data_IF_140235944373
#
_entry.id   IF_140235944373
#
_cell.length_a   1.000
_cell.length_b   1.000
_cell.length_c   1.000
_cell.angle_alpha   90.00
_cell.angle_beta   90.00
_cell.angle_gamma   90.00
#
_symmetry.space_group_name_H-M   'P 1'
#
loop_
_entity.id
_entity.type
_entity.pdbx_description
1 polymer ?
#
# COMPACT_ATOMS: atom_id res chain seq x y z
N UNK A 1 -37.20 11.16 -16.85
CA UNK A 1 -36.80 12.48 -16.32
C UNK A 1 -35.50 12.17 -14.81
N UNK A 2 -34.63 13.02 -15.69
CA UNK A 2 -32.96 12.03 -14.63
C UNK A 2 -33.10 12.21 -13.60
N UNK A 3 -32.48 10.96 -13.07
CA UNK A 3 -31.79 10.17 -11.74
C UNK A 3 -30.70 11.46 -11.53
N UNK A 4 -30.77 12.46 -10.49
CA UNK A 4 -29.91 13.10 -9.74
C UNK A 4 -28.36 12.55 -9.33
N UNK A 5 -27.82 12.37 -10.14
CA UNK A 5 -26.43 11.60 -9.66
C UNK A 5 -25.38 12.98 -9.02
N UNK A 6 -25.62 12.81 -7.25
CA UNK A 6 -24.63 14.03 -6.97
C UNK A 6 -23.05 13.83 -7.52
N UNK A 7 -22.78 14.22 -7.97
CA UNK A 7 -21.53 14.21 -8.36
C UNK A 7 -20.59 14.57 -6.94
N UNK A 8 -20.33 13.57 -5.71
CA UNK A 8 -19.39 13.91 -5.28
C UNK A 8 -18.08 14.34 -5.57
N UNK A 9 -17.94 15.07 -5.32
CA UNK A 9 -16.04 16.26 -5.74
C UNK A 9 -15.24 15.60 -4.34
N UNK A 10 -14.50 14.53 -4.69
CA UNK A 10 -13.34 14.12 -4.38
C UNK A 10 -12.53 15.36 -3.90
N UNK A 11 -12.67 16.04 -3.04
CA UNK A 11 -11.49 17.32 -2.67
C UNK A 11 -10.67 16.46 -1.71
N UNK A 12 -9.32 16.18 -2.42
CA UNK A 12 -8.28 15.41 -1.82
C UNK A 12 -7.76 16.06 -0.49
N UNK A 13 -8.23 17.23 -0.21
CA UNK A 13 -7.64 18.40 0.42
C UNK A 13 -8.41 18.00 1.81
N UNK A 14 -9.53 17.64 1.76
CA UNK A 14 -10.69 17.87 2.73
C UNK A 14 -10.50 16.91 3.93
N UNK A 15 -10.23 17.52 5.69
CA UNK A 15 -9.80 16.00 6.38
C UNK A 15 -11.20 15.18 6.04
N UNK A 16 -10.47 13.58 6.06
CA UNK A 16 -11.54 12.58 5.97
C UNK A 16 -11.03 11.80 7.00
N UNK A 17 -11.79 11.04 7.89
CA UNK A 17 -11.66 10.06 9.32
C UNK A 17 -11.01 8.82 7.80
N UNK A 18 -10.29 8.40 8.62
CA UNK A 18 -9.51 7.16 8.17
C UNK A 18 -10.87 6.03 8.96
N UNK A 19 -11.40 4.94 8.68
CA UNK A 19 -11.29 3.81 9.26
C UNK A 19 -10.03 3.23 10.08
N UNK A 20 -10.51 3.00 11.27
CA UNK A 20 -9.41 1.78 11.66
C UNK A 20 -8.51 1.12 11.25
N UNK A 21 -7.36 1.02 11.57
CA UNK A 21 -6.80 0.17 11.60
C UNK A 21 -7.27 -1.36 11.06
N UNK A 22 -7.95 -2.45 10.01
CA UNK A 22 -8.53 -3.73 10.34
C UNK A 22 -7.27 -4.65 11.52
N UNK A 23 -8.28 -5.23 11.75
CA UNK A 23 -7.28 -6.34 13.13
C UNK A 23 -6.42 -7.27 11.99
N UNK A 24 -4.99 -7.23 12.02
CA UNK A 24 -4.25 -7.85 10.85
C UNK A 24 -4.54 -9.47 10.63
N UNK A 25 -4.99 -9.83 9.35
CA UNK A 25 -5.72 -11.19 9.60
C UNK A 25 -4.55 -12.18 9.83
N UNK A 26 -5.02 -12.85 10.66
CA UNK A 26 -4.33 -14.07 11.60
C UNK A 26 -4.20 -15.27 10.65
N UNK A 27 -4.42 -15.18 9.25
CA UNK A 27 -4.49 -16.34 8.45
C UNK A 27 -2.73 -16.44 7.89
N UNK A 28 -3.34 -16.90 6.69
CA UNK A 28 -1.99 -17.00 5.34
C UNK A 28 -1.45 -15.76 4.93
N UNK A 29 0.02 -14.44 5.34
CA UNK A 29 0.81 -13.92 5.21
C UNK A 29 0.55 -13.68 3.34
N UNK A 30 0.42 -14.95 2.87
CA UNK A 30 1.02 -14.86 1.33
C UNK A 30 0.32 -14.14 0.49
N UNK A 31 0.99 -13.21 -0.47
CA UNK A 31 0.60 -12.32 -1.33
C UNK A 31 0.26 -12.70 -2.19
N UNK A 32 -0.78 -12.24 -3.19
CA UNK A 32 -1.35 -12.58 -4.77
C UNK A 32 -0.69 -11.97 -5.90
N UNK A 33 0.44 -11.63 -6.81
CA UNK A 33 0.80 -11.17 -7.49
C UNK A 33 -0.12 -11.45 -8.39
N UNK A 34 -0.27 -10.22 -9.54
CA UNK A 34 -1.45 -10.70 -11.18
C UNK A 34 -0.33 -10.24 -12.07
N UNK A 35 0.06 -11.16 -12.61
CA UNK A 35 0.89 -10.10 -14.31
C UNK A 35 -0.02 -10.20 -15.34
N UNK A 36 -0.38 -9.13 -15.91
CA UNK A 36 -0.68 -8.59 -17.30
C UNK A 36 -0.85 -9.72 -18.15
N UNK A 37 0.17 -10.62 -18.23
CA UNK A 37 0.02 -11.43 -19.36
C UNK A 37 0.42 -12.99 -18.74
N UNK A 38 0.51 -13.25 -17.54
CA UNK A 38 0.97 -14.25 -16.89
C UNK A 38 -0.12 -14.79 -16.11
N UNK A 39 -0.10 -16.02 -15.56
CA UNK A 39 -0.82 -16.69 -14.49
C UNK A 39 -0.45 -16.08 -13.37
N UNK A 40 -1.74 -16.03 -12.45
CA UNK A 40 -1.72 -15.74 -10.89
C UNK A 40 0.06 -15.92 -10.03
N UNK A 41 0.54 -15.50 -8.95
CA UNK A 41 1.60 -16.21 -8.73
C UNK A 41 1.37 -15.71 -7.22
N UNK A 42 1.32 -16.63 -6.10
CA UNK A 42 1.49 -16.67 -4.46
C UNK A 42 2.81 -16.68 -3.95
N UNK A 43 3.04 -15.25 -3.05
CA UNK A 43 4.43 -14.97 -2.95
C UNK A 43 4.31 -14.98 -1.49
N UNK A 44 4.98 -16.18 -0.25
CA UNK A 44 4.76 -15.69 1.11
C UNK A 44 6.28 -15.64 1.28
N UNK A 45 5.93 -14.99 2.83
CA UNK A 45 7.00 -14.11 3.15
C UNK A 45 8.30 -14.49 3.19
N UNK A 46 8.57 -15.91 3.21
CA UNK A 46 9.52 -16.60 3.43
C UNK A 46 10.15 -16.56 1.98
N UNK A 47 9.91 -16.41 0.66
CA UNK A 47 9.89 -15.99 -0.20
C UNK A 47 10.43 -15.02 -0.57
N UNK A 48 9.70 -13.73 0.15
CA UNK A 48 10.58 -12.23 -0.06
C UNK A 48 11.39 -11.84 0.93
N UNK A 49 12.03 -12.88 2.00
CA UNK A 49 12.91 -12.33 2.55
C UNK A 49 14.22 -13.69 1.83
N UNK A 50 13.79 -14.26 1.21
CA UNK A 50 15.27 -14.56 0.16
C UNK A 50 15.90 -13.59 -1.21
N UNK A 51 14.78 -12.78 -1.76
CA UNK A 51 15.17 -11.66 -2.28
C UNK A 51 16.26 -10.85 -1.58
N UNK A 52 16.87 -9.79 -2.40
CA UNK A 52 18.04 -9.09 -2.32
C UNK A 52 17.13 -8.02 -1.53
N UNK A 53 17.39 -7.54 -0.62
CA UNK A 53 16.86 -7.02 0.52
C UNK A 53 17.87 -5.39 0.40
N UNK A 54 17.28 -4.22 0.42
CA UNK A 54 17.42 -2.64 0.35
C UNK A 54 17.09 -2.18 1.65
N UNK A 55 17.96 -1.07 1.81
CA UNK A 55 17.71 -0.24 2.93
C UNK A 55 17.69 1.15 2.41
N UNK A 56 16.51 2.25 2.72
CA UNK A 56 16.38 2.97 2.52
C UNK A 56 15.82 3.81 3.70
N UNK A 57 16.86 4.66 3.71
CA UNK A 57 16.59 6.15 5.28
C UNK A 57 16.30 7.09 4.46
N UNK A 58 16.25 7.96 5.63
CA UNK A 58 15.20 9.51 5.64
C UNK A 58 14.55 9.44 4.79
N UNK A 59 13.67 8.83 4.85
CA UNK A 59 12.21 8.44 3.67
C UNK A 59 10.80 9.32 4.71
N UNK A 60 10.04 9.94 4.23
CA UNK A 60 8.85 10.57 4.61
C UNK A 60 7.64 10.34 3.53
N UNK A 61 6.59 10.54 4.34
CA UNK A 61 5.21 9.80 4.64
C UNK A 61 4.62 11.45 4.43
N UNK A 62 4.25 11.43 3.27
CA UNK A 62 3.54 13.09 3.23
C UNK A 62 2.02 13.11 2.61
N UNK A 63 1.36 12.94 3.05
CA UNK A 63 -0.15 12.97 3.26
C UNK A 63 -0.88 14.86 2.37
N UNK A 64 -1.76 14.34 1.68
CA UNK A 64 -1.95 16.18 1.13
C UNK A 64 -2.80 16.91 2.48
N UNK A 65 -3.13 16.19 3.29
CA UNK A 65 -4.12 16.64 4.17
C UNK A 65 -3.40 16.40 6.28
N UNK A 66 -2.49 15.94 5.72
CA UNK A 66 -1.54 15.92 7.20
C UNK A 66 -0.70 16.57 7.59
N UNK A 67 0.36 16.48 8.30
CA UNK A 67 1.96 16.81 8.34
C UNK A 67 2.41 15.50 7.91
N UNK A 68 3.96 16.39 7.87
CA UNK A 68 4.84 15.38 7.36
C UNK A 68 5.22 14.19 8.36
N UNK A 69 4.85 12.90 8.03
CA UNK A 69 5.63 11.85 9.05
C UNK A 69 7.10 11.01 8.41
N UNK A 70 8.33 11.13 9.71
CA UNK A 70 9.19 10.79 9.34
C UNK A 70 9.93 11.76 10.45
N UNK A 71 11.74 11.59 10.38
CA UNK A 71 11.51 10.38 8.89
C UNK A 71 12.04 8.76 9.01
N UNK A 72 11.69 7.78 8.42
CA UNK A 72 11.72 6.61 8.72
C UNK A 72 12.69 5.87 8.24
N UNK A 73 12.94 4.85 8.54
CA UNK A 73 13.88 3.65 7.42
C UNK A 73 13.49 2.62 6.71
N UNK A 74 13.20 2.07 6.13
CA UNK A 74 12.41 0.74 5.25
C UNK A 74 13.21 0.16 4.92
N UNK A 75 13.14 -0.77 4.98
CA UNK A 75 13.69 -2.53 4.80
C UNK A 75 12.87 -3.41 4.21
N UNK A 76 13.08 -4.24 2.95
CA UNK A 76 12.53 -5.19 2.12
C UNK A 76 12.84 -5.07 0.97
N UNK A 77 12.55 -6.28 -0.12
CA UNK A 77 12.87 -6.10 -1.37
C UNK A 77 12.50 -4.84 -2.31
N UNK A 78 12.97 -4.79 -3.43
CA UNK A 78 12.64 -3.42 -4.05
C UNK A 78 11.39 -4.26 -5.10
N UNK A 79 10.53 -3.26 -5.40
CA UNK A 79 8.94 -4.27 -6.24
C UNK A 79 9.64 -4.25 -7.46
N UNK A 80 10.86 -4.19 -8.43
CA UNK A 80 11.37 -4.54 -9.47
C UNK A 80 12.20 -5.83 -9.22
N UNK A 81 12.63 -6.78 -7.93
CA UNK A 81 12.59 -7.64 -8.13
C UNK A 81 11.73 -8.92 -7.19
N UNK A 82 10.24 -8.46 -7.61
CA UNK A 82 9.55 -9.03 -7.08
C UNK A 82 8.84 -9.67 -8.55
#
# INVERSE_FOLDING_TARGET
MGTNHSDHQHDPLRPHSHEPNPEPPGGDPTMRFEFPTRAETLIAVADLLRLPQVVLADCFIVSTGHGTSGPFTFGGPTLLSV
#
